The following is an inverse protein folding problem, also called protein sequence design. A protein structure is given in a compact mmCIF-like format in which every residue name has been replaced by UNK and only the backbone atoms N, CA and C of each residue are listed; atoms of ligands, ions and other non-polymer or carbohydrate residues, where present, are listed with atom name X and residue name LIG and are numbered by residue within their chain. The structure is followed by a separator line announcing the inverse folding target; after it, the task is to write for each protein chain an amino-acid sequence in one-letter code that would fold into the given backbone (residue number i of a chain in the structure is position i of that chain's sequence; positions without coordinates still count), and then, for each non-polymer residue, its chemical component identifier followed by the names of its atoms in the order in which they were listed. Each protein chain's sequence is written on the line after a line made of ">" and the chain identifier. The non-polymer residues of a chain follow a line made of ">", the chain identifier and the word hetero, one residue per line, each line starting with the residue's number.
data_IF_497400944162
#
_entry.id   IF_497400944162
#
_cell.length_a   1.000
_cell.length_b   1.000
_cell.length_c   1.000
_cell.angle_alpha   90.00
_cell.angle_beta   90.00
_cell.angle_gamma   90.00
#
_symmetry.space_group_name_H-M   'P 1'
#
loop_
_entity.id
_entity.type
_entity.pdbx_description
1 polymer ?
#
# COMPACT_ATOMS: atom_id res chain seq x y z
N UNK A 1 -14.18 -77.47 63.39
CA UNK A 1 -15.21 -77.49 62.34
C UNK A 1 -15.52 -75.86 61.96
N UNK A 2 -15.55 -76.70 60.51
CA UNK A 2 -16.82 -75.89 59.51
C UNK A 2 -15.99 -74.70 59.42
N UNK A 3 -16.20 -74.05 58.30
CA UNK A 3 -16.44 -74.32 57.21
C UNK A 3 -17.24 -73.05 56.48
N UNK A 4 -16.96 -72.88 55.21
CA UNK A 4 -17.07 -72.42 53.51
C UNK A 4 -17.98 -71.04 54.34
N UNK A 5 -17.44 -69.91 53.53
CA UNK A 5 -18.19 -68.94 52.27
C UNK A 5 -17.28 -67.80 52.06
N UNK A 6 -17.14 -67.85 50.84
CA UNK A 6 -17.20 -66.32 50.29
C UNK A 6 -16.77 -66.64 48.74
N UNK A 7 -17.37 -67.08 47.75
CA UNK A 7 -17.49 -66.54 46.29
C UNK A 7 -18.64 -65.98 46.07
N UNK A 8 -18.92 -65.27 45.26
CA UNK A 8 -20.11 -64.87 44.23
C UNK A 8 -19.84 -63.15 44.61
N UNK A 9 -18.80 -62.16 44.29
CA UNK A 9 -19.28 -60.63 44.11
C UNK A 9 -18.21 -60.46 43.19
N UNK A 10 -17.66 -61.11 42.05
CA UNK A 10 -16.99 -60.42 40.89
C UNK A 10 -17.27 -60.16 39.88
N UNK A 11 -18.81 -60.73 39.32
CA UNK A 11 -19.39 -60.93 37.92
C UNK A 11 -20.31 -60.21 37.63
N UNK A 12 -20.82 -59.43 38.86
CA UNK A 12 -21.72 -57.91 38.62
C UNK A 12 -21.48 -56.76 37.68
N UNK A 13 -20.16 -56.49 38.22
CA UNK A 13 -19.68 -55.45 37.07
C UNK A 13 -18.96 -55.67 35.87
N UNK A 14 -18.46 -56.48 35.30
CA UNK A 14 -18.32 -56.44 33.98
C UNK A 14 -19.35 -56.57 32.99
N UNK A 15 -20.80 -57.83 33.55
CA UNK A 15 -21.87 -57.12 32.98
C UNK A 15 -22.42 -55.97 32.84
N UNK A 16 -22.34 -55.44 33.81
CA UNK A 16 -23.24 -53.57 33.50
C UNK A 16 -22.04 -53.25 32.62
N UNK A 17 -21.22 -53.40 32.75
CA UNK A 17 -20.11 -52.24 31.68
C UNK A 17 -20.48 -52.68 30.25
N UNK A 18 -20.71 -54.06 30.39
CA UNK A 18 -20.63 -54.53 28.74
C UNK A 18 -22.41 -54.13 28.33
N UNK A 19 -23.14 -54.43 29.01
CA UNK A 19 -24.80 -53.46 28.63
C UNK A 19 -25.14 -52.24 28.50
N UNK A 20 -24.17 -51.66 29.56
CA UNK A 20 -24.33 -49.63 29.05
C UNK A 20 -23.40 -49.62 28.40
N UNK A 21 -22.73 -50.69 27.74
CA UNK A 21 -21.63 -50.23 26.48
C UNK A 21 -22.47 -50.15 24.99
N UNK A 22 -23.13 -51.24 25.25
CA UNK A 22 -24.40 -51.76 23.88
C UNK A 22 -25.44 -50.79 23.75
N UNK A 23 -25.94 -50.23 24.90
CA UNK A 23 -27.01 -49.37 25.27
C UNK A 23 -26.56 -48.26 24.17
N UNK A 24 -25.32 -47.26 25.10
CA UNK A 24 -24.46 -46.06 24.36
C UNK A 24 -24.59 -46.60 23.16
N UNK A 25 -24.02 -47.96 22.61
CA UNK A 25 -23.94 -47.94 21.15
C UNK A 25 -25.07 -48.07 20.22
N UNK A 26 -26.30 -48.55 20.90
CA UNK A 26 -27.75 -48.50 20.13
C UNK A 26 -28.32 -47.26 20.11
N UNK A 27 -28.22 -46.11 21.07
CA UNK A 27 -28.62 -44.81 21.04
C UNK A 27 -27.77 -44.11 20.59
N UNK A 28 -26.86 -44.47 20.25
CA UNK A 28 -25.42 -43.22 19.24
C UNK A 28 -26.02 -44.03 17.96
N UNK A 29 -26.32 -44.92 17.32
CA UNK A 29 -26.85 -45.25 16.03
C UNK A 29 -28.94 -44.74 15.61
N UNK A 30 -29.23 -44.26 16.67
CA UNK A 30 -30.45 -43.78 16.74
C UNK A 30 -30.09 -42.36 16.64
N UNK A 31 -29.59 -41.45 17.23
CA UNK A 31 -29.12 -40.14 17.76
C UNK A 31 -28.24 -39.76 17.24
N UNK A 32 -27.09 -40.55 16.17
CA UNK A 32 -26.54 -39.67 15.13
C UNK A 32 -26.95 -39.15 14.19
N UNK A 33 -28.20 -39.20 13.55
CA UNK A 33 -28.64 -38.15 12.49
C UNK A 33 -28.79 -36.58 13.42
N UNK A 34 -29.43 -36.67 14.16
CA UNK A 34 -29.74 -35.14 14.59
C UNK A 34 -28.28 -34.74 15.49
N UNK A 35 -27.36 -35.51 16.16
CA UNK A 35 -26.09 -34.90 16.31
C UNK A 35 -25.37 -34.76 14.95
N UNK A 36 -25.52 -35.73 13.76
CA UNK A 36 -24.51 -34.98 12.53
C UNK A 36 -25.26 -33.60 12.10
N UNK A 37 -26.51 -33.39 12.18
CA UNK A 37 -26.74 -32.16 12.03
C UNK A 37 -26.16 -30.45 12.62
N UNK A 38 -26.04 -30.78 14.40
CA UNK A 38 -25.97 -30.54 15.29
C UNK A 38 -24.22 -29.97 14.87
N UNK A 39 -23.18 -31.01 14.88
CA UNK A 39 -22.08 -31.16 14.28
C UNK A 39 -22.12 -30.22 13.08
N UNK A 40 -22.83 -30.81 12.10
CA UNK A 40 -22.88 -29.73 10.86
C UNK A 40 -22.86 -28.50 10.89
N UNK A 41 -23.82 -27.97 11.35
CA UNK A 41 -23.90 -26.03 11.93
C UNK A 41 -23.06 -25.90 12.47
N UNK A 42 -22.73 -26.28 13.84
CA UNK A 42 -21.45 -26.05 14.14
C UNK A 42 -19.98 -26.00 13.40
N UNK A 43 -19.69 -26.88 12.69
CA UNK A 43 -18.49 -27.00 11.54
C UNK A 43 -18.92 -25.80 10.92
N UNK A 44 -20.30 -25.75 10.24
CA UNK A 44 -20.19 -24.33 8.99
C UNK A 44 -20.30 -23.02 9.68
N UNK A 45 -20.61 -22.96 11.04
CA UNK A 45 -20.42 -21.77 11.85
C UNK A 45 -19.22 -21.53 12.02
N UNK A 46 -18.53 -22.48 12.69
CA UNK A 46 -16.78 -21.77 13.01
C UNK A 46 -16.53 -21.72 11.62
N UNK A 47 -16.42 -22.76 10.43
CA UNK A 47 -15.89 -22.61 9.41
C UNK A 47 -16.37 -20.75 8.55
N UNK A 48 -17.48 -20.75 8.63
CA UNK A 48 -17.79 -19.60 8.24
C UNK A 48 -16.48 -17.70 9.02
N UNK A 49 -16.70 -18.00 10.19
CA UNK A 49 -16.17 -17.40 11.11
C UNK A 49 -14.49 -17.23 10.74
N UNK A 50 -14.01 -18.96 10.90
CA UNK A 50 -12.55 -18.90 10.37
C UNK A 50 -12.47 -18.56 8.77
N UNK A 51 -12.50 -18.65 7.45
CA UNK A 51 -12.94 -18.16 6.47
C UNK A 51 -12.63 -16.67 6.12
N UNK A 52 -13.72 -15.90 7.45
CA UNK A 52 -14.10 -14.27 7.22
C UNK A 52 -12.59 -13.80 8.15
N UNK A 53 -12.46 -14.72 9.11
CA UNK A 53 -10.84 -14.71 9.55
C UNK A 53 -9.44 -14.48 9.29
N UNK A 54 -9.61 -15.39 8.23
CA UNK A 54 -8.50 -15.66 7.05
C UNK A 54 -8.61 -14.97 5.88
N UNK A 55 -9.37 -14.67 5.44
CA UNK A 55 -9.86 -13.17 4.22
C UNK A 55 -9.49 -11.93 4.74
N UNK A 56 -9.71 -11.65 5.42
CA UNK A 56 -8.99 -10.32 6.72
C UNK A 56 -7.35 -10.09 6.68
N UNK A 57 -7.19 -11.55 7.77
CA UNK A 57 -5.36 -11.78 7.30
C UNK A 57 -4.95 -11.44 6.37
N UNK A 58 -5.96 -12.10 4.85
CA UNK A 58 -5.05 -12.21 3.79
C UNK A 58 -5.06 -11.09 3.16
N UNK A 59 -5.77 -10.08 3.55
CA UNK A 59 -5.93 -8.37 3.16
C UNK A 59 -5.34 -7.66 3.79
N UNK A 60 -5.12 -8.05 4.51
CA UNK A 60 -4.09 -7.36 5.74
C UNK A 60 -2.62 -7.30 5.23
N UNK A 61 -2.56 -8.65 5.33
CA UNK A 61 -0.88 -9.16 4.98
C UNK A 61 -0.80 -8.11 3.04
N UNK A 62 -1.24 -8.44 2.26
CA UNK A 62 -1.37 -8.41 1.25
C UNK A 62 -1.00 -6.62 0.99
N UNK A 63 -1.94 -5.67 2.04
CA UNK A 63 -2.13 -4.32 2.18
C UNK A 63 -0.97 -3.94 2.66
N UNK A 64 -0.13 -5.10 3.43
CA UNK A 64 1.33 -4.59 3.93
C UNK A 64 2.25 -4.56 3.23
N UNK A 65 2.28 -5.59 2.82
CA UNK A 65 3.07 -6.27 1.76
C UNK A 65 3.10 -5.19 0.31
N UNK A 66 2.39 -4.95 -0.17
CA UNK A 66 1.95 -3.95 -1.44
C UNK A 66 1.81 -2.70 -0.69
N UNK A 67 1.58 -2.09 0.34
CA UNK A 67 1.46 -1.03 1.20
C UNK A 67 2.68 0.28 0.51
N UNK A 68 3.71 -0.45 0.67
CA UNK A 68 5.20 0.31 0.31
C UNK A 68 5.15 0.31 -0.62
N UNK A 69 4.88 -0.08 -1.90
CA UNK A 69 4.63 0.28 -3.12
C UNK A 69 3.59 1.41 -3.70
N UNK A 70 2.08 1.28 -3.05
CA UNK A 70 1.48 2.09 -3.28
C UNK A 70 1.19 3.06 -2.56
N UNK A 71 2.31 3.18 -1.63
CA UNK A 71 2.18 4.56 -0.91
C UNK A 71 3.81 5.17 -1.62
N UNK A 72 4.71 4.61 -1.93
CA UNK A 72 5.90 4.46 -2.34
C UNK A 72 7.24 4.98 -1.49
N UNK A 73 6.52 4.73 -0.23
CA UNK A 73 7.68 4.85 1.27
C UNK A 73 7.30 3.61 2.10
N UNK A 74 7.88 3.38 3.16
CA UNK A 74 7.27 2.47 3.80
C UNK A 74 6.58 3.80 5.17
N UNK A 75 7.19 4.73 5.29
CA UNK A 75 6.61 6.29 6.49
C UNK A 75 6.71 7.55 4.97
N UNK A 76 5.42 8.06 4.98
CA UNK A 76 5.59 9.45 4.73
C UNK A 76 5.22 10.16 5.53
N UNK A 77 6.03 11.27 5.79
CA UNK A 77 6.11 12.77 6.26
C UNK A 77 5.45 14.00 5.62
N UNK A 78 4.36 14.46 5.54
CA UNK A 78 3.54 15.36 4.99
C UNK A 78 4.14 16.88 5.80
N UNK A 79 4.64 17.76 5.25
CA UNK A 79 4.88 18.86 6.17
C UNK A 79 3.99 20.41 5.19
N UNK A 80 3.39 20.13 3.99
CA UNK A 80 2.61 20.90 4.27
C UNK A 80 3.28 21.62 2.98
N UNK A 81 3.36 23.04 3.37
CA UNK A 81 3.77 24.47 2.60
C UNK A 81 5.89 24.19 2.52
N UNK A 82 5.85 24.24 3.73
CA UNK A 82 7.34 23.99 4.13
C UNK A 82 8.19 22.90 3.57
N UNK A 83 9.67 22.28 3.51
CA UNK A 83 10.12 21.69 2.94
C UNK A 83 10.31 20.73 4.50
N UNK A 84 10.84 19.61 4.73
CA UNK A 84 11.02 18.78 5.93
C UNK A 84 12.10 19.45 6.95
N UNK A 85 12.40 19.95 8.26
CA UNK A 85 13.15 20.17 8.88
C UNK A 85 14.44 19.48 8.63
N UNK A 86 15.94 20.54 8.74
CA UNK A 86 16.85 19.41 8.45
C UNK A 86 17.18 17.96 10.03
N UNK A 87 16.60 18.68 11.24
CA UNK A 87 16.85 17.69 12.09
C UNK A 87 16.20 16.96 11.55
N UNK A 88 15.02 16.68 11.15
CA UNK A 88 14.10 15.67 10.93
C UNK A 88 14.81 14.57 9.79
N UNK A 89 15.39 15.19 8.40
CA UNK A 89 16.22 14.21 7.67
C UNK A 89 17.61 14.00 8.56
N UNK A 90 18.33 14.31 9.58
CA UNK A 90 19.26 13.98 9.96
C UNK A 90 18.95 12.73 10.56
N UNK A 91 18.22 13.41 11.64
CA UNK A 91 17.09 12.11 12.64
C UNK A 91 16.95 10.79 11.55
N UNK A 92 16.03 10.80 10.67
CA UNK A 92 16.00 10.00 9.27
C UNK A 92 16.96 9.25 9.00
N UNK A 93 18.39 9.87 8.25
CA UNK A 93 19.32 9.28 8.20
C UNK A 93 20.03 8.71 8.82
N UNK A 94 20.05 8.96 10.48
CA UNK A 94 20.65 8.41 11.58
C UNK A 94 20.55 6.91 11.62
N UNK A 95 18.91 6.83 10.99
CA UNK A 95 18.73 5.35 11.67
C UNK A 95 18.92 4.55 10.05
N UNK A 96 19.19 4.84 9.12
CA UNK A 96 19.69 4.19 8.17
C UNK A 96 18.34 4.22 7.17
N UNK A 97 17.25 5.16 7.44
CA UNK A 97 16.05 5.58 6.19
C UNK A 97 16.85 6.12 5.07
N UNK A 98 16.62 5.26 4.33
CA UNK A 98 16.83 6.14 2.59
C UNK A 98 15.75 7.21 2.03
N UNK A 99 15.86 8.49 1.91
CA UNK A 99 14.79 9.42 1.63
C UNK A 99 14.74 10.11 0.09
N UNK A 100 13.40 10.12 0.10
CA UNK A 100 13.14 10.39 -1.35
C UNK A 100 12.17 11.73 -1.57
N UNK A 101 12.23 13.16 -1.82
CA UNK A 101 11.77 14.34 -1.46
C UNK A 101 10.78 14.61 -2.54
N UNK A 102 8.99 14.80 -2.89
CA UNK A 102 8.58 14.96 -3.65
C UNK A 102 8.05 16.40 -3.25
N UNK A 103 7.42 17.08 -4.51
CA UNK A 103 6.83 18.48 -4.50
C UNK A 103 5.97 18.55 -4.99
N UNK A 104 5.06 18.30 -4.77
CA UNK A 104 3.75 18.90 -5.43
C UNK A 104 2.68 20.17 -5.22
N UNK A 105 2.56 20.84 -6.43
CA UNK A 105 1.51 22.43 -6.57
C UNK A 105 1.07 22.16 -7.84
N UNK A 106 -0.44 22.61 -8.07
CA UNK A 106 -0.94 23.31 -9.28
C UNK A 106 -0.41 24.31 -10.25
N UNK A 107 0.23 23.73 -11.62
CA UNK A 107 0.92 24.86 -12.47
C UNK A 107 0.02 25.11 -13.68
N UNK A 108 0.22 25.56 -14.22
CA UNK A 108 0.30 26.34 -15.96
C UNK A 108 0.63 25.79 -16.73
N UNK A 109 0.31 24.57 -17.67
CA UNK A 109 1.51 24.28 -18.68
C UNK A 109 1.16 24.71 -20.13
N UNK A 110 2.16 25.50 -20.50
CA UNK A 110 1.67 25.74 -21.99
C UNK A 110 2.49 25.64 -22.70
N UNK A 111 1.85 25.09 -23.71
CA UNK A 111 2.46 24.76 -25.11
C UNK A 111 3.35 25.81 -26.11
N UNK A 112 4.40 25.60 -26.02
CA UNK A 112 5.29 26.75 -26.60
C UNK A 112 4.70 26.91 -28.27
N UNK A 113 3.68 25.81 -29.06
CA UNK A 113 2.86 25.86 -30.50
C UNK A 113 2.01 26.67 -30.99
N UNK A 114 0.93 26.88 -29.97
CA UNK A 114 -0.40 26.80 -29.92
C UNK A 114 -0.98 27.81 -28.94
N UNK A 115 -0.24 28.44 -27.96
CA UNK A 115 -0.69 29.12 -27.26
C UNK A 115 -1.60 28.54 -25.98
N UNK A 116 -1.97 27.02 -26.37
CA UNK A 116 -3.05 25.94 -25.37
C UNK A 116 -2.43 25.44 -24.00
N UNK A 117 -3.26 25.76 -22.93
CA UNK A 117 -2.67 25.66 -21.99
C UNK A 117 -3.93 24.98 -20.90
N UNK A 118 -3.08 24.39 -20.20
CA UNK A 118 -3.75 23.56 -19.44
C UNK A 118 -3.22 23.36 -17.42
N UNK A 119 -4.25 23.60 -16.67
CA UNK A 119 -3.85 23.15 -15.30
C UNK A 119 -3.43 21.97 -14.84
N UNK A 120 -2.09 21.59 -14.69
CA UNK A 120 -1.71 20.22 -14.52
C UNK A 120 -1.52 20.33 -12.64
N UNK A 121 -1.00 18.50 -12.57
CA UNK A 121 -0.42 18.43 -10.65
C UNK A 121 0.88 18.42 -11.37
N UNK A 122 1.52 19.46 -10.67
CA UNK A 122 3.30 19.52 -11.13
C UNK A 122 3.85 18.72 -10.39
N UNK A 123 4.39 17.48 -10.33
CA UNK A 123 5.39 16.77 -8.95
C UNK A 123 6.62 16.74 -9.79
N UNK A 124 7.39 17.63 -9.24
CA UNK A 124 9.18 17.53 -9.10
C UNK A 124 9.53 16.55 -7.95
N UNK A 125 10.39 15.83 -8.41
CA UNK A 125 10.72 14.59 -7.65
C UNK A 125 12.25 14.60 -7.77
N UNK A 126 13.13 13.95 -6.69
CA UNK A 126 14.14 13.78 -6.42
C UNK A 126 15.17 12.39 -7.24
N UNK A 127 16.37 12.41 -6.90
CA UNK A 127 17.07 11.36 -8.43
C UNK A 127 16.46 9.99 -7.17
N UNK A 128 16.41 9.82 -5.89
CA UNK A 128 16.19 8.87 -5.42
C UNK A 128 14.83 8.50 -5.79
N UNK A 129 13.42 9.02 -6.44
CA UNK A 129 12.92 8.97 -6.12
C UNK A 129 12.43 7.71 -8.28
N UNK A 130 12.07 6.96 -7.90
CA UNK A 130 10.50 6.50 -6.87
C UNK A 130 12.06 5.34 -5.50
N UNK A 131 11.51 5.50 -4.73
CA UNK A 131 11.89 4.40 -3.57
C UNK A 131 11.42 2.82 -3.16
N UNK A 132 10.24 2.84 -4.28
CA UNK A 132 9.08 1.70 -4.12
C UNK A 132 8.90 1.35 -5.45
N UNK A 133 8.69 0.51 -6.93
CA UNK A 133 8.92 -0.06 -7.49
C UNK A 133 9.43 1.07 -8.89
N UNK A 134 8.97 1.31 -9.69
CA UNK A 134 9.66 2.08 -11.24
C UNK A 134 8.56 2.97 -11.74
N UNK A 135 8.78 4.33 -11.97
CA UNK A 135 8.54 5.32 -13.04
C UNK A 135 9.36 4.33 -14.08
N UNK A 136 8.01 4.46 -15.09
CA UNK A 136 8.36 3.78 -16.80
C UNK A 136 7.77 5.08 -17.72
N UNK A 137 8.78 5.52 -18.38
CA UNK A 137 8.27 6.58 -19.78
C UNK A 137 8.57 5.75 -20.43
N UNK A 138 7.56 6.43 -21.76
CA UNK A 138 7.83 6.25 -22.99
C UNK A 138 8.39 7.29 -23.77
N UNK A 139 9.33 7.21 -24.65
CA UNK A 139 10.63 5.83 -24.60
C UNK A 139 11.39 5.76 -23.02
N UNK A 140 11.45 4.71 -22.98
CA UNK A 140 12.47 4.19 -21.27
C UNK A 140 13.74 4.86 -21.24
N UNK A 141 13.54 5.96 -20.15
CA UNK A 141 14.91 6.55 -19.99
C UNK A 141 14.78 7.61 -19.04
N UNK A 142 15.68 8.24 -18.23
CA UNK A 142 15.68 8.89 -16.82
C UNK A 142 14.79 10.43 -16.70
N UNK A 143 14.22 10.96 -15.90
CA UNK A 143 13.74 11.83 -16.56
C UNK A 143 15.32 12.86 -15.81
N UNK A 144 15.65 13.88 -17.27
CA UNK A 144 16.70 14.88 -17.05
C UNK A 144 16.23 16.36 -16.43
N UNK A 145 17.34 17.22 -15.79
CA UNK A 145 16.71 18.77 -15.56
C UNK A 145 16.84 19.29 -17.05
N UNK A 146 15.55 20.21 -17.33
CA UNK A 146 15.16 20.64 -18.06
C UNK A 146 13.98 20.30 -19.26
N UNK A 147 13.77 18.73 -18.55
CA UNK A 147 12.99 17.80 -19.45
C UNK A 147 11.77 17.58 -18.33
N UNK A 148 10.45 17.30 -19.31
CA UNK A 148 9.20 17.18 -18.50
C UNK A 148 8.52 15.94 -19.03
N UNK A 149 7.84 14.87 -18.10
CA UNK A 149 7.45 13.93 -18.34
C UNK A 149 5.68 13.96 -18.34
N UNK A 150 4.94 13.76 -19.34
CA UNK A 150 3.60 14.04 -19.26
C UNK A 150 2.57 12.94 -19.07
N UNK A 151 1.26 12.99 -18.26
CA UNK A 151 0.95 11.99 -18.83
C UNK A 151 0.41 12.18 -19.98
N UNK A 152 0.07 10.78 -20.51
CA UNK A 152 0.05 10.69 -22.11
C UNK A 152 -1.57 11.58 -22.49
N UNK A 153 -2.62 11.59 -21.52
CA UNK A 153 -3.70 12.71 -21.94
C UNK A 153 -3.39 13.82 -21.84
N UNK A 154 -2.37 14.41 -20.85
CA UNK A 154 -2.06 16.01 -21.65
C UNK A 154 -1.57 16.04 -22.42
N UNK A 155 -0.61 15.10 -23.27
CA UNK A 155 0.30 15.15 -24.25
C UNK A 155 -0.94 15.05 -25.37
N UNK A 156 -1.90 14.12 -25.46
CA UNK A 156 -2.85 14.10 -26.27
C UNK A 156 -4.01 15.32 -26.62
N UNK A 157 -4.46 15.67 -25.04
CA UNK A 157 -5.21 17.31 -25.17
C UNK A 157 -4.67 18.26 -25.88
N UNK A 158 -3.18 18.73 -25.65
CA UNK A 158 -2.63 20.11 -26.03
C UNK A 158 -2.06 19.63 -27.64
N UNK A 159 -2.03 18.19 -28.18
CA UNK A 159 -1.01 17.99 -29.67
C UNK A 159 0.51 17.88 -29.19
N UNK A 160 0.80 16.94 -28.72
CA UNK A 160 2.32 17.51 -27.59
C UNK A 160 2.60 16.35 -27.84
N UNK A 161 4.50 15.98 -28.39
CA UNK A 161 5.33 14.74 -28.70
C UNK A 161 6.23 14.95 -27.86
N UNK A 162 7.04 13.68 -27.86
CA UNK A 162 8.44 14.01 -27.10
C UNK A 162 9.00 14.98 -28.13
N UNK A 163 9.97 15.67 -27.39
CA UNK A 163 10.79 16.63 -28.10
C UNK A 163 10.35 18.23 -28.00
N UNK A 164 9.10 17.95 -28.19
CA UNK A 164 8.16 19.51 -27.90
C UNK A 164 8.18 20.23 -26.82
N UNK A 165 8.59 21.66 -27.12
CA UNK A 165 8.62 22.31 -25.78
C UNK A 165 7.69 23.11 -25.14
N UNK A 166 7.56 23.00 -23.76
CA UNK A 166 6.32 23.83 -22.99
C UNK A 166 7.11 24.72 -22.27
N UNK A 167 5.73 25.58 -21.42
CA UNK A 167 6.54 26.36 -20.34
C UNK A 167 5.57 26.28 -19.39
N UNK A 168 5.97 25.99 -18.16
CA UNK A 168 5.80 25.80 -16.51
C UNK A 168 5.98 26.80 -15.72
N UNK A 169 5.46 27.43 -15.31
CA UNK A 169 6.24 28.88 -15.11
C UNK A 169 7.12 29.53 -15.61
N UNK A 170 8.10 30.02 -15.13
CA UNK A 170 8.89 31.19 -16.13
C UNK A 170 9.79 30.10 -16.50
N UNK A 171 10.00 28.55 -16.67
CA UNK A 171 10.61 27.49 -17.64
C UNK A 171 10.37 26.93 -18.52
N UNK A 172 10.92 26.92 -19.23
CA UNK A 172 10.81 26.36 -20.30
C UNK A 172 11.38 24.83 -20.67
N UNK A 173 10.45 23.64 -20.60
CA UNK A 173 10.92 22.08 -20.49
C UNK A 173 11.17 21.55 -22.06
N UNK A 174 11.81 20.67 -22.47
CA UNK A 174 11.12 19.69 -23.21
C UNK A 174 10.35 18.51 -22.88
N UNK A 175 9.37 17.48 -24.05
CA UNK A 175 8.82 16.88 -23.14
C UNK A 175 9.61 15.51 -23.60
N UNK A 176 10.49 15.43 -22.41
CA UNK A 176 11.03 13.86 -22.38
C UNK A 176 11.04 12.48 -22.77
N UNK A 177 9.24 12.28 -21.76
CA UNK A 177 8.43 11.39 -22.47
C UNK A 177 7.26 11.47 -21.74
N UNK A 178 6.49 10.42 -22.14
CA UNK A 178 5.39 9.77 -21.73
C UNK A 178 5.25 8.91 -20.32
N UNK A 179 4.27 9.26 -18.99
CA UNK A 179 4.50 8.72 -17.82
C UNK A 179 3.74 7.05 -18.12
N UNK A 180 4.33 6.31 -18.76
CA UNK A 180 3.25 5.04 -18.78
C UNK A 180 3.07 4.29 -17.69
N UNK A 181 3.68 4.44 -16.33
CA UNK A 181 3.78 3.99 -15.32
C UNK A 181 4.48 4.41 -14.14
N UNK A 182 3.90 4.97 -12.66
CA UNK A 182 4.10 5.44 -11.86
C UNK A 182 3.63 4.54 -10.45
N UNK A 183 4.60 4.30 -9.83
CA UNK A 183 4.61 3.66 -9.13
C UNK A 183 3.32 3.90 -7.43
N UNK A 184 3.23 5.16 -7.22
CA UNK A 184 2.71 5.56 -6.49
C UNK A 184 1.33 6.56 -6.64
N UNK A 185 1.16 6.34 -7.94
CA UNK A 185 -0.21 6.93 -8.91
C UNK A 185 -1.45 6.63 -7.78
N UNK A 186 -1.65 4.97 -7.04
CA UNK A 186 -3.22 4.99 -6.68
C UNK A 186 -3.41 5.59 -5.46
N UNK A 187 -1.84 6.12 -4.62
CA UNK A 187 -1.82 6.75 -3.34
C UNK A 187 -2.61 8.28 -3.90
N UNK A 188 -2.51 8.97 -4.39
CA UNK A 188 -2.88 10.54 -4.83
C UNK A 188 -4.15 10.27 -5.63
N UNK A 189 -5.58 10.44 -5.28
CA UNK A 189 -6.75 10.33 -6.11
C UNK A 189 -6.82 11.28 -7.49
N UNK A 190 -7.64 10.60 -8.54
CA UNK A 190 -7.61 11.03 -9.65
C UNK A 190 -8.13 12.73 -9.44
N UNK A 191 -8.41 13.04 -8.49
CA UNK A 191 -9.27 14.09 -8.12
C UNK A 191 -8.31 15.64 -8.84
N UNK A 192 -7.07 15.25 -8.26
CA UNK A 192 -5.94 16.73 -8.36
C UNK A 192 -5.80 17.03 -9.75
N UNK A 193 -6.03 16.39 -10.75
CA UNK A 193 -5.82 16.69 -12.37
C UNK A 193 -4.92 15.47 -13.02
N UNK A 194 -4.70 15.79 -14.17
CA UNK A 194 -3.27 15.30 -14.80
C UNK A 194 -1.89 15.63 -14.60
N UNK A 195 -1.09 14.95 -14.72
CA UNK A 195 -0.13 14.78 -14.29
C UNK A 195 0.80 15.60 -14.66
N UNK A 196 1.53 16.60 -14.73
CA UNK A 196 3.06 16.17 -15.16
C UNK A 196 4.35 16.14 -14.09
N UNK A 197 5.42 15.81 -14.68
CA UNK A 197 6.68 15.31 -13.98
C UNK A 197 7.72 16.05 -14.19
N UNK A 198 8.89 16.64 -13.35
CA UNK A 198 9.72 17.85 -13.56
C UNK A 198 10.70 16.97 -12.32
N UNK A 199 12.10 16.89 -12.56
CA UNK A 199 12.94 16.84 -11.74
C UNK A 199 13.20 18.10 -10.67
N UNK A 200 13.31 17.98 -9.51
CA UNK A 200 13.34 18.90 -8.12
C UNK A 200 14.06 19.73 -8.49
N UNK A 201 15.39 19.33 -8.78
CA UNK A 201 16.35 20.63 -9.00
C UNK A 201 15.98 21.64 -10.37
N UNK A 202 14.66 21.50 -10.95
CA UNK A 202 14.51 22.30 -12.24
C UNK A 202 12.87 22.75 -11.64
N UNK A 203 12.90 22.72 -10.26
CA UNK A 203 11.65 23.12 -9.81
C UNK A 203 11.64 24.89 -9.87
N UNK A 204 12.71 25.26 -8.76
CA UNK A 204 13.38 26.43 -8.69
C UNK A 204 13.25 27.54 -9.97
N UNK A 205 13.65 26.91 -10.91
CA UNK A 205 13.68 27.52 -12.38
C UNK A 205 11.92 28.22 -12.85
N UNK A 206 11.21 27.42 -12.03
CA UNK A 206 9.86 27.97 -12.58
C UNK A 206 9.06 29.09 -11.47
N UNK A 207 9.89 29.15 -10.91
CA UNK A 207 9.49 30.67 -10.25
C UNK A 207 8.18 29.90 -9.30
N UNK A 208 7.52 28.86 -9.71
CA UNK A 208 6.01 29.01 -8.96
C UNK A 208 6.21 28.94 -6.97
N UNK A 209 7.33 28.97 -6.68
CA UNK A 209 7.08 28.61 -5.13
C UNK A 209 7.83 29.64 -4.75
N UNK A 210 7.01 30.48 -4.22
CA UNK A 210 6.49 32.00 -3.53
C UNK A 210 5.77 32.07 -2.34
N UNK A 211 6.22 32.87 -1.51
CA UNK A 211 5.24 32.84 -0.41
C UNK A 211 4.10 32.99 -0.58
N UNK A 212 3.34 32.15 -0.23
CA UNK A 212 1.15 32.05 -0.16
C UNK A 212 1.25 30.83 -1.27
N UNK A 213 1.96 30.33 -1.94
CA UNK A 213 1.82 29.28 -2.64
C UNK A 213 1.00 27.92 -2.20
N UNK A 214 0.03 27.14 -2.65
CA UNK A 214 -0.06 26.19 -2.26
C UNK A 214 0.31 25.00 -2.91
N UNK A 215 1.64 24.59 -1.76
CA UNK A 215 2.39 23.28 -2.25
C UNK A 215 2.41 22.43 -1.59
N UNK A 216 2.39 21.37 -1.40
CA UNK A 216 2.89 20.30 -0.71
C UNK A 216 4.11 19.37 -0.99
N UNK A 217 5.37 19.32 0.42
CA UNK A 217 6.23 18.86 0.66
C UNK A 217 5.89 17.21 1.15
N UNK A 218 6.19 16.69 0.61
CA UNK A 218 6.08 14.95 0.83
C UNK A 218 7.60 14.50 1.08
N UNK A 219 8.06 14.13 2.44
CA UNK A 219 9.39 13.35 2.32
C UNK A 219 8.60 11.87 2.28
N UNK A 220 9.32 10.84 1.35
CA UNK A 220 8.94 8.95 1.27
C UNK A 220 10.22 9.03 2.18
N UNK A 221 10.12 7.65 3.08
CA UNK A 221 11.11 6.89 3.84
C UNK A 221 10.50 5.71 3.33
N UNK A 222 12.02 4.89 3.22
CA UNK A 222 12.34 3.89 3.37
C UNK A 222 13.37 3.20 3.86
N UNK A 223 12.59 2.44 5.16
CA UNK A 223 13.30 1.80 6.58
C UNK A 223 14.14 0.48 6.19
N UNK A 224 15.31 0.78 6.94
CA UNK A 224 16.14 -0.69 6.95
C UNK A 224 15.76 -1.76 6.99
N UNK A 225 15.87 -2.91 6.63
CA UNK A 225 15.46 -4.24 6.83
C UNK A 225 14.75 -4.40 8.35
N UNK A 226 13.59 -5.19 8.44
CA UNK A 226 13.47 -5.46 10.19
C UNK A 226 13.17 -4.58 10.67
N UNK A 227 12.59 -3.12 10.69
CA UNK A 227 12.44 -1.85 11.09
C UNK A 227 10.82 -1.61 11.37
N UNK A 228 10.50 -1.46 11.90
CA UNK A 228 8.69 -1.24 11.75
C UNK A 228 8.35 -0.02 11.72
N UNK A 229 7.38 0.62 10.91
CA UNK A 229 6.44 1.83 10.37
C UNK A 229 6.36 2.41 11.54
N UNK A 230 5.25 1.57 12.52
CA UNK A 230 4.15 1.88 13.32
C UNK A 230 6.16 3.07 14.68
N UNK A 231 6.58 2.17 14.80
CA UNK A 231 7.26 3.21 16.47
C UNK A 231 8.11 4.07 15.57
N UNK A 232 8.64 3.76 14.52
CA UNK A 232 9.04 4.96 13.76
C UNK A 232 8.80 6.21 13.44
N UNK A 233 7.41 5.98 12.93
CA UNK A 233 6.07 7.23 12.99
C UNK A 233 5.80 7.98 14.18
N UNK A 234 5.96 7.66 15.22
CA UNK A 234 5.68 8.05 16.45
C UNK A 234 6.36 8.89 17.27
N UNK A 235 7.85 8.52 16.53
CA UNK A 235 8.94 8.97 17.47
C UNK A 235 9.83 10.32 16.57
#
# INVERSE_FOLDING_TARGET
>A
MAGMAGAGAETGVTGGLALALRLARREMRGGLRSLRIVLACLALGVAAIAAVGTLRAGIGAGMQADGATILGGDVELRTGARPAPPEARAWIAARGGAMSEIVSLRAMLVASGGGERMLVELKAVDRAYPLFGALVLDPPRPLIPGEVALDPLVAERLGLGVGDRVRIGEAAFRVGGLVAAEPDKVATPAIFGLRAMIPLASLAETALLQPGSLVGHELRIRLPPGAEAKPFAAA
#
